data_IF_898106999231
#
_entry.id   IF_898106999231
#
_cell.length_a   1.000
_cell.length_b   1.000
_cell.length_c   1.000
_cell.angle_alpha   90.00
_cell.angle_beta   90.00
_cell.angle_gamma   90.00
#
_symmetry.space_group_name_H-M   'P 1'
#
loop_
_entity.id
_entity.type
_entity.pdbx_description
1 polymer ?
#
# COMPACT_ATOMS: atom_id res chain seq x y z
N UNK A 1 -48.57 -34.82 -35.45
CA UNK A 1 -47.95 -33.38 -35.39
C UNK A 1 -47.99 -32.52 -35.38
N UNK A 2 -48.01 -31.37 -34.32
CA UNK A 2 -48.19 -29.79 -34.65
C UNK A 2 -48.57 -29.27 -33.14
N UNK A 3 -47.42 -28.85 -32.64
CA UNK A 3 -47.89 -27.72 -31.61
C UNK A 3 -47.83 -26.47 -32.01
N UNK A 4 -49.57 -25.71 -32.03
CA UNK A 4 -49.64 -24.58 -32.63
C UNK A 4 -48.67 -23.77 -31.45
N UNK A 5 -47.84 -23.00 -31.50
CA UNK A 5 -47.01 -21.77 -30.97
C UNK A 5 -48.11 -20.77 -30.61
N UNK A 6 -48.40 -20.09 -29.56
CA UNK A 6 -49.00 -18.37 -29.35
C UNK A 6 -48.56 -18.46 -28.25
N UNK A 7 -46.93 -18.31 -27.88
CA UNK A 7 -46.60 -17.14 -27.43
C UNK A 7 -46.13 -15.96 -28.07
N UNK A 8 -47.58 -15.04 -27.85
CA UNK A 8 -47.57 -13.74 -27.85
C UNK A 8 -47.31 -13.17 -27.18
N UNK A 9 -45.73 -12.38 -27.24
CA UNK A 9 -45.03 -11.65 -26.17
C UNK A 9 -45.50 -10.19 -26.03
N UNK A 10 -46.38 -9.80 -25.62
CA UNK A 10 -46.92 -8.42 -25.71
C UNK A 10 -45.26 -7.64 -25.74
N UNK A 11 -45.03 -6.81 -26.75
CA UNK A 11 -44.49 -5.59 -27.26
C UNK A 11 -44.44 -4.31 -26.09
N UNK A 12 -43.76 -4.69 -24.71
CA UNK A 12 -44.23 -3.49 -23.89
C UNK A 12 -43.43 -2.68 -24.15
N UNK A 13 -44.20 -1.28 -24.27
CA UNK A 13 -43.12 -0.08 -24.89
C UNK A 13 -41.98 0.06 -24.23
N UNK A 14 -41.08 0.25 -24.59
CA UNK A 14 -39.32 0.38 -24.49
C UNK A 14 -39.46 0.91 -23.28
N UNK A 15 -39.26 1.13 -22.27
CA UNK A 15 -39.18 1.41 -20.74
C UNK A 15 -38.22 2.73 -21.04
N UNK A 16 -38.47 3.67 -21.39
CA UNK A 16 -37.44 5.21 -21.28
C UNK A 16 -37.12 4.95 -19.51
N UNK A 17 -35.76 4.54 -18.95
CA UNK A 17 -35.00 4.79 -18.13
C UNK A 17 -34.84 6.56 -18.27
N UNK A 18 -35.67 7.01 -17.66
CA UNK A 18 -35.00 8.67 -17.30
C UNK A 18 -33.78 8.73 -15.97
N UNK A 19 -33.04 7.42 -15.81
CA UNK A 19 -32.02 8.19 -15.47
C UNK A 19 -30.79 7.78 -16.10
N UNK A 20 -30.86 8.93 -16.93
CA UNK A 20 -29.64 9.62 -17.57
C UNK A 20 -28.77 10.21 -16.62
N UNK A 21 -27.14 9.44 -16.65
CA UNK A 21 -26.01 9.73 -16.50
C UNK A 21 -26.27 9.61 -14.17
N UNK A 22 -25.26 8.44 -14.20
CA UNK A 22 -24.87 9.04 -12.65
C UNK A 22 -24.08 9.86 -13.10
N UNK A 23 -23.82 10.77 -11.87
CA UNK A 23 -22.57 11.61 -11.19
C UNK A 23 -23.42 13.40 -11.79
N UNK A 24 -23.96 14.24 -11.34
CA UNK A 24 -24.13 15.51 -11.31
C UNK A 24 -25.68 15.49 -10.45
N UNK A 25 -25.81 14.90 -9.27
CA UNK A 25 -26.76 15.03 -8.76
C UNK A 25 -26.24 16.15 -7.48
N UNK A 26 -26.76 17.05 -7.11
CA UNK A 26 -26.48 18.13 -6.15
C UNK A 26 -25.90 17.62 -4.55
N UNK A 27 -24.80 17.98 -4.06
CA UNK A 27 -24.51 16.72 -2.70
C UNK A 27 -25.68 16.07 -2.15
N UNK A 28 -26.46 16.84 -1.68
CA UNK A 28 -27.69 17.03 -1.05
C UNK A 28 -28.94 15.66 -1.43
N UNK A 29 -28.85 15.95 -2.92
CA UNK A 29 -29.75 14.52 -3.33
C UNK A 29 -28.89 13.44 -3.50
N UNK A 30 -27.63 13.47 -3.47
CA UNK A 30 -26.82 12.51 -3.48
C UNK A 30 -26.57 11.81 -2.31
N UNK A 31 -26.54 12.48 -1.07
CA UNK A 31 -26.75 12.14 0.03
C UNK A 31 -28.28 11.30 0.74
N UNK A 32 -28.72 11.83 -0.13
CA UNK A 32 -30.32 11.41 0.09
C UNK A 32 -30.24 9.76 -0.65
N UNK A 33 -29.96 9.78 -1.84
CA UNK A 33 -29.97 8.75 -2.60
C UNK A 33 -29.64 7.44 -2.01
N UNK A 34 -27.99 7.91 -1.97
CA UNK A 34 -26.84 6.90 -1.69
C UNK A 34 -26.53 6.82 -0.21
N UNK A 35 -27.58 7.83 0.59
CA UNK A 35 -26.63 7.75 2.23
C UNK A 35 -25.51 8.27 2.14
N UNK A 36 -25.69 8.61 3.55
CA UNK A 36 -24.29 8.97 4.18
C UNK A 36 -23.39 9.07 4.32
N UNK A 37 -22.63 7.92 3.44
CA UNK A 37 -21.53 7.83 3.27
C UNK A 37 -20.88 7.75 1.80
N UNK A 38 -21.34 8.06 1.03
CA UNK A 38 -21.74 8.00 -0.27
C UNK A 38 -20.41 8.08 -0.95
N UNK A 39 -19.40 9.03 -0.23
CA UNK A 39 -18.00 9.78 -0.64
C UNK A 39 -17.00 8.91 0.13
N UNK A 40 -17.18 7.60 1.19
CA UNK A 40 -15.74 7.00 1.58
C UNK A 40 -16.37 5.68 1.25
N UNK A 41 -15.27 5.50 0.31
CA UNK A 41 -14.59 3.78 -0.37
C UNK A 41 -14.14 3.37 0.79
N UNK A 42 -15.04 2.46 1.23
CA UNK A 42 -14.88 1.51 2.38
C UNK A 42 -14.71 -0.14 2.39
N UNK A 43 -13.64 -0.86 2.42
CA UNK A 43 -13.60 -2.65 2.05
C UNK A 43 -13.54 -3.29 3.02
N UNK A 44 -14.36 -4.24 3.59
CA UNK A 44 -13.98 -5.08 4.93
C UNK A 44 -13.19 -6.82 3.85
N UNK A 45 -11.70 -6.61 4.63
CA UNK A 45 -11.25 -7.70 4.41
C UNK A 45 -11.02 -8.75 5.85
N UNK A 46 -11.62 -9.98 5.81
CA UNK A 46 -12.21 -10.46 7.12
C UNK A 46 -12.71 -9.62 8.23
N UNK A 47 -12.21 -9.56 9.03
CA UNK A 47 -12.38 -8.94 9.98
C UNK A 47 -12.20 -7.18 10.22
N UNK A 48 -11.54 -6.95 9.14
CA UNK A 48 -10.66 -5.41 9.01
C UNK A 48 -11.67 -4.80 7.87
N UNK A 49 -11.79 -3.35 8.49
CA UNK A 49 -12.29 -2.24 7.52
C UNK A 49 -11.54 -1.01 7.29
N UNK A 50 -11.04 -1.30 6.27
CA UNK A 50 -9.79 -0.04 5.39
C UNK A 50 -11.13 0.81 4.27
N UNK A 51 -10.76 2.21 4.83
CA UNK A 51 -11.04 3.27 3.94
C UNK A 51 -10.33 4.07 3.25
N UNK A 52 -10.70 4.12 1.93
CA UNK A 52 -9.38 5.18 0.49
C UNK A 52 -9.74 6.29 1.00
N UNK A 53 -8.67 7.39 1.29
CA UNK A 53 -8.18 8.30 1.73
C UNK A 53 -7.53 9.15 0.07
N UNK A 54 -9.01 9.18 -0.62
CA UNK A 54 -8.71 10.64 -1.74
C UNK A 54 -7.81 11.13 -1.76
N UNK A 55 -7.49 12.45 -0.85
CA UNK A 55 -6.64 13.41 -0.67
C UNK A 55 -5.44 12.89 -0.85
N UNK A 56 -5.25 11.74 0.22
CA UNK A 56 -3.55 11.05 -0.16
C UNK A 56 -3.55 10.15 -1.22
N UNK A 57 -4.54 9.81 -1.86
CA UNK A 57 -4.54 8.52 -3.29
C UNK A 57 -4.20 7.29 -2.82
N UNK A 58 -4.38 6.83 -1.35
CA UNK A 58 -4.11 5.36 -1.15
C UNK A 58 -5.43 5.24 -0.04
N UNK A 59 -5.06 3.58 0.49
CA UNK A 59 -6.12 2.43 1.23
C UNK A 59 -5.45 3.05 2.99
N UNK A 60 -6.34 3.41 3.42
CA UNK A 60 -5.81 3.36 5.20
C UNK A 60 -7.08 2.48 5.77
N UNK A 61 -5.87 1.92 6.77
CA UNK A 61 -6.97 1.44 7.77
C UNK A 61 -7.63 2.62 8.87
N UNK A 62 -8.66 2.21 9.30
CA UNK A 62 -9.06 2.70 10.69
C UNK A 62 -8.26 2.07 11.79
N UNK A 63 -7.90 2.34 12.50
CA UNK A 63 -6.63 2.67 13.04
C UNK A 63 -6.20 1.17 14.01
N UNK A 64 -7.36 0.34 13.67
CA UNK A 64 -7.12 -1.31 13.92
C UNK A 64 -6.15 -1.80 13.22
N UNK A 65 -5.69 -1.34 12.77
CA UNK A 65 -4.43 -1.65 12.10
C UNK A 65 -2.99 -1.96 12.92
N UNK A 66 -3.06 -1.26 14.16
CA UNK A 66 -2.19 -1.57 14.64
C UNK A 66 -1.85 -2.92 15.70
N UNK A 67 -3.24 -3.29 15.61
CA UNK A 67 -3.84 -5.21 16.25
C UNK A 67 -2.75 -6.18 15.72
N UNK A 68 -2.44 -5.93 14.38
CA UNK A 68 -1.93 -8.13 13.69
C UNK A 68 -0.67 -7.36 13.20
N UNK A 69 -0.26 -6.25 12.79
CA UNK A 69 1.45 -6.26 12.25
C UNK A 69 2.06 -6.55 13.75
N UNK A 70 2.32 -7.63 14.29
CA UNK A 70 2.65 -8.59 15.33
C UNK A 70 3.04 -7.36 16.18
N UNK A 71 2.99 -6.69 16.81
CA UNK A 71 3.82 -5.71 17.59
C UNK A 71 5.25 -6.07 17.98
N UNK A 72 5.19 -7.47 18.31
CA UNK A 72 6.01 -8.24 18.66
C UNK A 72 7.12 -8.27 17.48
N UNK A 73 6.67 -8.79 16.27
CA UNK A 73 7.80 -9.18 15.12
C UNK A 73 8.32 -7.27 14.41
N UNK A 74 7.57 -6.65 14.83
CA UNK A 74 7.42 -5.37 14.35
C UNK A 74 8.88 -4.48 15.11
N UNK A 75 8.41 -5.20 16.51
CA UNK A 75 10.04 -4.83 17.54
C UNK A 75 11.14 -5.38 17.02
N UNK A 76 10.82 -6.79 17.08
CA UNK A 76 12.14 -7.31 16.56
C UNK A 76 12.54 -6.90 15.26
N UNK A 77 12.10 -6.58 14.16
CA UNK A 77 12.94 -6.37 13.10
C UNK A 77 13.44 -4.87 13.56
N UNK A 78 12.74 -4.09 14.35
CA UNK A 78 13.59 -2.83 14.39
C UNK A 78 14.93 -2.94 15.42
N UNK A 79 15.05 -4.08 16.10
CA UNK A 79 15.97 -4.27 16.73
C UNK A 79 16.94 -5.41 15.89
N UNK A 80 16.43 -6.37 15.03
CA UNK A 80 17.66 -6.67 13.94
C UNK A 80 17.79 -5.36 12.78
N UNK A 81 16.98 -4.46 12.66
CA UNK A 81 17.85 -3.37 11.61
C UNK A 81 18.71 -3.05 12.45
N UNK A 82 18.73 -2.27 13.72
CA UNK A 82 19.74 -1.41 14.89
C UNK A 82 20.92 -2.44 14.93
N UNK A 83 20.94 -3.88 15.34
CA UNK A 83 22.00 -4.81 15.40
C UNK A 83 22.78 -4.41 13.83
N UNK A 84 22.25 -4.50 12.66
CA UNK A 84 22.59 -4.78 11.21
C UNK A 84 23.58 -3.36 11.03
N UNK A 85 22.63 -2.24 11.70
CA UNK A 85 23.50 -0.62 11.21
C UNK A 85 24.89 -0.78 12.13
N UNK A 86 24.59 -1.05 13.22
CA UNK A 86 25.57 -1.02 14.56
C UNK A 86 26.79 -1.81 13.76
N UNK A 87 26.40 -3.47 13.37
CA UNK A 87 27.62 -3.96 12.56
C UNK A 87 28.04 -3.38 11.25
N UNK A 88 26.94 -2.51 10.79
CA UNK A 88 27.29 -2.25 9.80
C UNK A 88 28.97 -0.77 9.72
N UNK A 89 28.29 -0.21 10.51
CA UNK A 89 29.33 0.50 10.88
C UNK A 89 30.60 0.45 11.44
N UNK A 90 30.27 -0.42 12.40
CA UNK A 90 31.93 -1.37 12.79
C UNK A 90 32.44 -1.90 11.77
N UNK A 91 31.91 -2.59 10.96
CA UNK A 91 32.74 -2.98 9.23
C UNK A 91 33.11 -1.88 8.51
N UNK A 92 32.37 -0.97 8.31
CA UNK A 92 32.95 0.11 7.64
C UNK A 92 34.37 0.94 8.38
N UNK A 93 34.69 1.27 9.74
CA UNK A 93 35.44 1.47 10.63
C UNK A 93 36.89 0.82 10.50
N UNK A 94 36.29 -0.99 10.68
CA UNK A 94 37.46 -1.81 10.31
C UNK A 94 38.17 -1.62 9.10
N UNK A 95 37.28 -1.13 8.04
CA UNK A 95 38.22 -1.51 6.38
C UNK A 95 38.91 -0.07 6.15
N UNK A 96 37.93 1.05 7.14
CA UNK A 96 38.88 2.45 6.85
C UNK A 96 40.30 1.92 7.76
N UNK A 97 40.26 1.80 8.91
CA UNK A 97 41.60 1.39 9.61
C UNK A 97 42.43 -0.18 9.22
N UNK A 98 42.08 -0.90 8.56
CA UNK A 98 42.70 -1.58 7.32
C UNK A 98 43.36 -0.90 6.08
N UNK A 99 42.52 -0.14 5.37
CA UNK A 99 42.99 0.53 4.06
C UNK A 99 44.54 1.63 4.65
N UNK A 100 44.09 1.88 5.79
CA UNK A 100 44.65 3.04 6.08
C UNK A 100 46.24 2.30 6.58
N UNK A 101 46.37 0.96 7.47
CA UNK A 101 47.64 -0.01 7.75
C UNK A 101 48.01 -0.01 6.13
N UNK A 102 47.54 -0.88 5.47
CA UNK A 102 47.76 -0.81 4.00
C UNK A 102 48.20 -0.09 3.05
N UNK A 103 48.06 1.12 3.04
CA UNK A 103 48.90 2.30 2.30
C UNK A 103 50.03 2.82 3.42
N UNK A 104 49.91 2.86 4.54
CA UNK A 104 51.53 3.03 5.56
C UNK A 104 52.59 1.51 5.33
N UNK A 105 51.65 0.45 5.10
CA UNK A 105 53.19 -1.01 5.01
C UNK A 105 53.71 -0.27 3.15
N UNK A 106 52.64 -0.31 2.25
CA UNK A 106 53.13 0.16 1.11
C UNK A 106 54.01 1.10 1.09
N UNK A 107 53.88 2.13 1.80
CA UNK A 107 54.76 3.62 1.75
C UNK A 107 55.78 3.22 2.47
N UNK A 108 56.26 2.75 3.40
CA UNK A 108 57.32 1.88 4.24
C UNK A 108 58.03 1.26 3.26
N UNK A 109 57.59 0.06 2.51
CA UNK A 109 57.77 -0.85 1.13
C UNK A 109 58.54 0.13 0.61
N UNK A 110 58.34 1.19 -0.41
CA UNK A 110 58.25 2.18 -1.25
C UNK A 110 59.64 2.87 -0.55
N UNK A 111 59.84 3.54 0.43
CA UNK A 111 60.83 4.03 1.22
C UNK A 111 61.58 3.41 1.22
N UNK A 112 62.22 1.81 1.86
CA UNK A 112 62.85 1.04 1.27
C UNK A 112 63.14 0.18 0.16
N UNK A 113 62.36 0.71 -1.03
CA UNK A 113 63.05 0.18 -2.35
C UNK A 113 64.10 1.75 -2.74
N UNK A 114 63.43 2.45 -1.98
CA UNK A 114 64.23 4.09 -3.02
C UNK A 114 65.34 4.28 -2.20
N UNK A 115 65.30 4.17 -1.13
CA UNK A 115 66.79 3.66 -0.17
C UNK A 115 68.08 3.06 -0.43
#
# INVERSE_FOLDING_TARGET
MSFRSSFSIHKTKPRRLTSRSPLKLPAEEMARELGTHYQTIDARIGNQKITYDIAQGGWKSDGTVHAFVDSREMAKLDKSKRELEEDNNTLRVKIDMLLEMLAEITAEHDLRRSG
#
